data_IF_363118902643
#
_entry.id   IF_363118902643
#
_cell.length_a   1.000
_cell.length_b   1.000
_cell.length_c   1.000
_cell.angle_alpha   90.00
_cell.angle_beta   90.00
_cell.angle_gamma   90.00
#
_symmetry.space_group_name_H-M   'P 1'
#
loop_
_entity.id
_entity.type
_entity.pdbx_description
1 polymer ?
#
# COMPACT_ATOMS: atom_id res chain seq x y z
N UNK A 1 -9.86 16.89 -22.38
CA UNK A 1 -8.75 15.59 -22.04
C UNK A 1 -8.51 15.97 -20.70
N UNK A 2 -8.08 14.95 -19.48
CA UNK A 2 -8.24 15.06 -18.14
C UNK A 2 -6.81 15.79 -17.81
N UNK A 3 -5.70 15.63 -19.27
CA UNK A 3 -4.24 16.71 -18.90
C UNK A 3 -4.46 18.02 -19.66
N UNK A 4 -5.26 18.19 -20.27
CA UNK A 4 -5.00 19.47 -20.48
C UNK A 4 -6.22 20.25 -19.34
N UNK A 5 -7.08 19.72 -18.33
CA UNK A 5 -7.97 20.58 -17.39
C UNK A 5 -6.88 20.70 -16.36
N UNK A 6 -5.48 20.02 -16.14
CA UNK A 6 -4.68 19.87 -15.01
C UNK A 6 -3.41 20.72 -15.70
N UNK A 7 -2.93 21.07 -16.83
CA UNK A 7 -2.50 21.80 -17.33
C UNK A 7 -3.04 23.21 -17.29
N UNK A 8 -4.35 23.54 -17.74
CA UNK A 8 -4.85 25.12 -17.38
C UNK A 8 -4.87 25.66 -16.19
N UNK A 9 -4.50 24.54 -14.74
CA UNK A 9 -4.73 25.07 -13.73
C UNK A 9 -3.00 25.52 -13.37
N UNK A 10 -1.66 25.08 -13.88
CA UNK A 10 -0.54 25.20 -13.83
C UNK A 10 -0.10 26.95 -14.80
N UNK A 11 -0.84 26.87 -15.63
CA UNK A 11 -0.54 28.10 -16.63
C UNK A 11 -0.10 29.43 -15.90
N UNK A 12 0.74 29.67 -16.49
CA UNK A 12 0.61 31.31 -15.57
C UNK A 12 1.36 31.23 -13.93
N UNK A 13 1.34 30.03 -13.40
CA UNK A 13 1.88 30.17 -12.05
C UNK A 13 3.01 30.05 -11.84
N UNK A 14 3.75 30.48 -10.75
CA UNK A 14 5.01 30.08 -10.42
C UNK A 14 5.17 28.92 -9.26
N UNK A 15 5.22 27.39 -10.40
CA UNK A 15 5.00 26.25 -9.87
C UNK A 15 6.23 25.66 -9.01
N UNK A 16 6.17 25.20 -7.84
CA UNK A 16 7.50 24.11 -6.68
C UNK A 16 6.74 22.72 -7.21
N UNK A 17 7.66 21.97 -7.53
CA UNK A 17 7.57 20.56 -6.98
C UNK A 17 8.22 19.90 -5.81
N UNK A 18 7.60 19.76 -5.15
CA UNK A 18 7.55 19.31 -3.29
C UNK A 18 8.39 17.73 -3.45
N UNK A 19 9.70 17.71 -2.96
CA UNK A 19 10.10 16.35 -3.62
C UNK A 19 9.89 15.38 -4.45
N UNK A 20 11.63 15.07 -4.96
CA UNK A 20 11.81 15.03 -6.62
C UNK A 20 12.23 13.33 -6.52
N UNK A 21 10.86 12.16 -5.47
CA UNK A 21 10.76 11.04 -5.77
C UNK A 21 10.09 10.60 -6.92
N UNK A 22 9.72 9.35 -6.69
CA UNK A 22 8.83 9.20 -7.54
C UNK A 22 7.46 9.66 -8.10
N UNK A 23 6.73 10.41 -7.58
CA UNK A 23 5.35 11.49 -7.89
C UNK A 23 6.00 12.47 -8.61
N UNK A 24 7.48 13.21 -7.93
CA UNK A 24 7.64 14.01 -7.94
C UNK A 24 8.30 14.24 -9.25
N UNK A 25 8.99 13.14 -9.99
CA UNK A 25 9.67 13.00 -11.52
C UNK A 25 8.55 13.00 -12.11
N UNK A 26 7.54 11.96 -12.20
CA UNK A 26 6.47 11.84 -12.88
C UNK A 26 5.42 13.20 -13.23
N UNK A 27 5.47 13.94 -12.10
CA UNK A 27 4.90 15.35 -12.12
C UNK A 27 5.76 16.13 -13.55
N UNK A 28 6.88 16.12 -13.07
CA UNK A 28 7.55 17.12 -13.72
C UNK A 28 7.75 16.40 -15.39
N UNK A 29 7.80 15.19 -15.29
CA UNK A 29 7.98 14.32 -16.84
C UNK A 29 6.54 15.04 -17.69
N UNK A 30 5.37 15.12 -16.89
CA UNK A 30 4.07 15.33 -17.43
C UNK A 30 4.25 16.95 -18.05
N UNK A 31 4.21 17.64 -16.59
CA UNK A 31 4.68 19.09 -17.15
C UNK A 31 5.54 19.18 -18.52
N UNK A 32 7.05 18.89 -18.22
CA UNK A 32 7.73 19.48 -19.60
C UNK A 32 7.35 18.65 -20.69
N UNK A 33 6.51 17.85 -20.60
CA UNK A 33 6.19 16.84 -22.03
C UNK A 33 5.13 18.16 -22.54
N UNK A 34 4.55 19.05 -22.25
CA UNK A 34 3.36 19.54 -22.21
C UNK A 34 3.68 21.26 -22.53
N UNK A 35 4.31 21.25 -21.49
CA UNK A 35 4.68 22.78 -21.32
C UNK A 35 6.25 23.05 -21.20
N UNK A 36 6.94 23.09 -22.74
CA UNK A 36 8.36 22.83 -22.53
C UNK A 36 9.32 23.72 -21.89
N UNK A 37 8.99 25.23 -22.41
CA UNK A 37 9.74 26.49 -21.91
C UNK A 37 9.15 26.78 -20.23
N UNK A 38 8.10 26.14 -19.63
CA UNK A 38 7.61 26.84 -18.76
C UNK A 38 8.88 26.43 -17.48
N UNK A 39 9.20 27.36 -16.44
CA UNK A 39 9.96 27.49 -15.41
C UNK A 39 9.86 26.63 -14.47
N UNK A 40 10.37 25.73 -13.86
CA UNK A 40 9.62 25.04 -12.78
C UNK A 40 10.70 25.17 -11.44
N UNK A 41 10.36 25.17 -10.31
CA UNK A 41 11.13 24.99 -8.97
C UNK A 41 11.32 23.68 -8.74
N UNK A 42 12.40 22.93 -8.41
CA UNK A 42 12.29 21.25 -7.87
C UNK A 42 12.95 21.99 -6.54
N UNK A 43 12.12 21.20 -5.56
CA UNK A 43 12.38 21.43 -4.09
C UNK A 43 13.17 19.79 -3.16
N UNK A 44 13.71 19.70 -3.00
CA UNK A 44 14.17 18.20 -2.05
C UNK A 44 14.86 18.50 -1.42
N UNK A 45 15.03 17.58 -0.12
CA UNK A 45 16.60 17.14 0.84
C UNK A 45 17.46 16.93 -0.20
N UNK A 46 17.69 16.23 -1.19
CA UNK A 46 18.72 15.18 -1.57
C UNK A 46 18.99 16.45 -2.71
N UNK A 47 20.69 15.83 -3.17
CA UNK A 47 20.88 16.86 -4.64
C UNK A 47 20.52 16.04 -5.68
N UNK A 48 19.79 16.95 -6.79
CA UNK A 48 19.13 16.29 -7.77
C UNK A 48 20.17 17.00 -8.91
N UNK A 49 20.59 15.60 -9.95
CA UNK A 49 21.21 16.21 -11.29
C UNK A 49 20.13 15.64 -12.38
N UNK A 50 19.83 16.87 -12.77
CA UNK A 50 19.19 17.05 -13.85
C UNK A 50 19.51 18.14 -15.11
N UNK A 51 19.40 17.31 -16.56
CA UNK A 51 19.81 18.75 -17.58
C UNK A 51 18.59 19.02 -18.04
N UNK A 52 18.31 20.03 -17.27
CA UNK A 52 17.16 21.34 -17.79
C UNK A 52 17.62 23.07 -17.70
N UNK A 53 17.78 23.74 -18.68
CA UNK A 53 17.68 25.17 -18.03
C UNK A 53 16.61 25.78 -17.93
N UNK A 54 15.33 25.40 -17.43
CA UNK A 54 13.82 26.34 -17.28
C UNK A 54 13.82 25.48 -15.61
N UNK A 55 14.51 25.47 -14.97
CA UNK A 55 14.45 24.71 -13.46
C UNK A 55 15.14 25.25 -12.60
N UNK A 56 14.90 25.71 -11.63
CA UNK A 56 15.55 26.02 -9.84
C UNK A 56 15.32 24.86 -9.05
N UNK A 57 16.78 24.66 -8.52
CA UNK A 57 17.19 23.60 -7.79
C UNK A 57 17.34 24.38 -6.44
N UNK A 58 16.21 23.77 -5.29
CA UNK A 58 16.39 24.04 -3.93
C UNK A 58 16.77 23.01 -3.31
N UNK A 59 18.15 22.35 -2.48
CA UNK A 59 17.83 21.17 -1.81
C UNK A 59 18.82 21.38 -0.98
N UNK A 60 19.31 20.53 -0.14
CA UNK A 60 20.00 20.66 1.49
C UNK A 60 19.51 20.89 2.39
N UNK A 61 19.76 21.26 3.77
CA UNK A 61 18.74 21.32 4.90
C UNK A 61 17.86 22.05 5.26
N UNK A 62 17.73 23.46 4.38
CA UNK A 62 16.97 24.67 4.54
C UNK A 62 15.95 24.40 3.33
N UNK A 63 15.23 23.41 3.12
CA UNK A 63 14.98 23.13 1.16
C UNK A 63 13.14 23.59 1.48
N UNK A 64 12.89 23.43 2.91
CA UNK A 64 11.96 23.56 3.23
C UNK A 64 11.63 25.36 3.18
N UNK A 65 12.41 25.92 3.54
CA UNK A 65 12.21 27.62 3.50
C UNK A 65 11.81 28.49 2.13
N UNK A 66 10.77 29.68 2.65
CA UNK A 66 10.48 30.48 2.07
C UNK A 66 9.36 29.55 0.75
N UNK A 67 8.62 28.57 1.41
CA UNK A 67 6.97 28.35 0.48
C UNK A 67 6.38 28.44 -0.05
N UNK A 68 6.02 29.51 0.77
CA UNK A 68 4.92 30.79 0.72
C UNK A 68 5.15 31.74 -0.59
N UNK A 69 6.76 31.88 -1.52
CA UNK A 69 6.66 32.32 -2.24
C UNK A 69 6.19 32.26 -4.17
N UNK A 70 5.53 30.62 -3.25
CA UNK A 70 5.03 29.90 -4.99
C UNK A 70 3.61 29.76 -4.81
N UNK A 71 3.13 30.38 -6.21
CA UNK A 71 1.69 30.27 -6.39
C UNK A 71 0.87 28.73 -6.21
N UNK A 72 1.82 27.79 -6.41
CA UNK A 72 1.16 26.49 -6.58
C UNK A 72 2.61 25.30 -5.84
N UNK A 73 2.30 24.73 -5.10
CA UNK A 73 3.10 23.64 -4.68
C UNK A 73 2.57 22.41 -4.67
N UNK A 74 3.36 21.39 -5.89
CA UNK A 74 3.09 19.93 -6.02
C UNK A 74 3.82 19.03 -5.01
N UNK A 75 3.34 18.90 -3.53
CA UNK A 75 3.96 18.27 -2.94
C UNK A 75 3.58 16.38 -3.31
N UNK A 76 4.79 16.31 -3.13
CA UNK A 76 4.68 14.78 -3.14
C UNK A 76 4.53 13.68 -1.74
N UNK A 77 3.90 12.36 -1.88
CA UNK A 77 3.81 11.81 -0.05
C UNK A 77 5.14 11.62 0.29
N UNK A 78 5.86 11.78 0.48
CA UNK A 78 7.26 11.69 1.32
C UNK A 78 7.79 12.26 2.18
N UNK A 79 7.25 13.86 1.34
CA UNK A 79 7.97 14.95 2.33
C UNK A 79 6.61 15.14 3.66
N UNK A 80 7.49 15.07 4.26
CA UNK A 80 6.96 15.69 5.18
C UNK A 80 6.86 17.11 6.26
N UNK A 81 5.69 17.67 6.27
CA UNK A 81 5.74 19.41 6.71
C UNK A 81 5.09 19.50 8.21
N UNK A 82 5.49 18.11 9.29
CA UNK A 82 5.03 18.50 10.45
C UNK A 82 5.99 19.48 11.51
N UNK A 83 6.92 19.86 10.80
CA UNK A 83 8.00 20.67 11.30
C UNK A 83 7.13 22.08 11.21
N UNK A 84 6.84 22.71 10.22
CA UNK A 84 6.77 23.74 9.48
C UNK A 84 5.12 24.16 9.44
N UNK A 85 5.14 25.63 9.82
CA UNK A 85 3.89 26.16 10.09
C UNK A 85 3.67 26.95 8.43
N UNK A 86 2.24 25.56 7.86
CA UNK A 86 1.71 26.04 6.31
C UNK A 86 0.87 26.81 6.29
N UNK A 87 0.24 26.93 7.72
CA UNK A 87 -1.05 28.13 7.93
C UNK A 87 -1.37 29.17 6.77
N UNK A 88 -0.69 29.84 6.32
CA UNK A 88 0.25 30.69 5.34
C UNK A 88 -0.21 30.30 4.13
N UNK A 89 0.22 28.98 3.81
CA UNK A 89 -0.18 28.73 2.11
C UNK A 89 -0.31 27.08 1.74
N UNK A 90 -1.27 27.20 2.46
CA UNK A 90 -2.39 25.56 2.78
C UNK A 90 -2.84 25.36 1.64
N UNK A 91 -3.89 26.70 1.27
CA UNK A 91 -4.49 26.63 -0.07
C UNK A 91 -3.64 26.72 -1.35
N UNK A 92 -2.30 26.84 -0.83
CA UNK A 92 -1.00 26.43 -2.78
C UNK A 92 -0.55 25.14 -2.71
N UNK A 93 -1.01 24.27 -1.43
CA UNK A 93 -0.37 22.65 -1.52
C UNK A 93 -1.41 22.01 -2.20
N UNK A 94 -1.34 21.56 -2.92
CA UNK A 94 -2.18 20.74 -4.32
C UNK A 94 -0.88 18.84 -4.12
N UNK A 95 -1.46 17.77 -4.68
CA UNK A 95 -0.71 16.64 -5.08
C UNK A 95 -1.29 16.53 -6.37
N UNK A 96 -0.44 15.16 -7.19
CA UNK A 96 -1.05 14.45 -8.28
C UNK A 96 -2.53 13.53 -7.86
N UNK A 97 -2.70 13.15 -6.63
CA UNK A 97 -3.82 12.73 -6.54
C UNK A 97 -5.15 13.85 -6.45
N UNK A 98 -5.17 15.04 -5.38
CA UNK A 98 -5.76 16.32 -5.52
C UNK A 98 -6.24 17.02 -7.31
N UNK A 99 -4.80 16.92 -8.09
CA UNK A 99 -5.09 17.15 -9.64
C UNK A 99 -6.27 16.51 -10.31
N UNK A 100 -5.83 14.65 -10.21
CA UNK A 100 -6.88 13.96 -10.34
C UNK A 100 -8.26 13.68 -9.80
N UNK A 101 -8.30 14.41 -8.84
CA UNK A 101 -9.89 13.78 -7.89
C UNK A 101 -10.56 15.71 -8.45
N UNK A 102 -9.93 16.51 -9.00
CA UNK A 102 -10.55 17.79 -8.99
C UNK A 102 -11.05 17.77 -10.35
N UNK A 103 -10.76 16.99 -11.35
CA UNK A 103 -11.02 16.65 -12.55
C UNK A 103 -11.65 15.43 -13.01
N UNK A 104 -11.47 14.41 -12.29
CA UNK A 104 -12.56 13.12 -12.56
C UNK A 104 -12.68 12.43 -11.31
N UNK A 105 -13.58 12.86 -10.20
CA UNK A 105 -13.12 12.23 -8.90
C UNK A 105 -14.71 11.16 -8.79
N UNK A 106 -15.70 11.10 -10.34
CA UNK A 106 -16.65 10.22 -10.43
C UNK A 106 -16.70 8.75 -10.75
N UNK A 107 -15.27 8.49 -11.60
CA UNK A 107 -14.33 7.62 -11.60
C UNK A 107 -13.90 7.02 -11.01
N UNK A 108 -13.47 7.09 -10.08
CA UNK A 108 -12.42 6.98 -9.06
C UNK A 108 -13.03 6.39 -7.85
N UNK A 109 -12.64 4.62 -7.67
CA UNK A 109 -12.36 4.10 -6.48
C UNK A 109 -11.44 4.39 -5.42
N UNK A 110 -11.77 4.88 -4.55
CA UNK A 110 -10.50 5.04 -3.25
C UNK A 110 -10.63 4.44 -2.74
N UNK A 111 -9.01 3.86 -2.39
CA UNK A 111 -9.27 2.63 -0.98
C UNK A 111 -8.06 2.93 -0.13
N UNK A 112 -8.45 3.41 1.40
CA UNK A 112 -7.09 3.88 2.24
C UNK A 112 -7.58 2.72 3.39
N UNK A 113 -6.56 2.86 4.29
CA UNK A 113 -6.68 1.81 5.71
C UNK A 113 -5.32 1.66 5.91
N UNK A 114 -5.24 1.27 7.50
CA UNK A 114 -3.92 0.99 8.13
C UNK A 114 -2.93 0.03 7.50
N UNK A 115 -4.07 -1.26 7.30
CA UNK A 115 -3.73 -2.35 6.16
C UNK A 115 -4.22 -2.86 5.28
N UNK A 116 -4.35 -3.72 4.68
CA UNK A 116 -4.95 -4.30 3.28
C UNK A 116 -5.31 -3.68 2.35
N UNK A 117 -4.73 -2.56 2.74
CA UNK A 117 -4.82 -1.46 1.51
C UNK A 117 -4.32 -2.47 0.01
N UNK A 118 -3.73 -2.47 -0.23
CA UNK A 118 -2.78 -3.21 -1.42
C UNK A 118 -3.70 -4.43 -2.19
N UNK A 119 -4.23 -5.51 -0.82
CA UNK A 119 -4.38 -6.73 -1.47
C UNK A 119 -5.67 -6.12 -1.85
N UNK A 120 -6.71 -5.40 -1.42
CA UNK A 120 -8.27 -4.69 -1.66
C UNK A 120 -8.22 -4.41 -2.85
N UNK A 121 -7.47 -3.51 -3.00
CA UNK A 121 -7.08 -2.46 -4.46
C UNK A 121 -6.79 -3.35 -5.48
N UNK A 122 -5.85 -4.87 -5.34
CA UNK A 122 -5.27 -5.04 -6.60
C UNK A 122 -6.66 -6.35 -6.79
N UNK A 123 -7.20 -6.91 -5.40
CA UNK A 123 -8.29 -7.63 -5.56
C UNK A 123 -9.80 -7.34 -6.54
N UNK A 124 -9.98 -5.51 -6.21
CA UNK A 124 -10.87 -4.60 -6.61
C UNK A 124 -10.55 -4.56 -8.30
N UNK A 125 -8.98 -4.22 -8.45
CA UNK A 125 -8.41 -3.95 -10.07
C UNK A 125 -9.05 -5.51 -10.93
N UNK A 126 -8.47 -6.34 -10.62
CA UNK A 126 -8.80 -7.59 -11.16
C UNK A 126 -9.80 -7.98 -11.36
N UNK A 127 -10.88 -7.81 -10.31
CA UNK A 127 -12.75 -7.84 -10.59
C UNK A 127 -13.34 -6.82 -11.58
N UNK A 128 -12.63 -5.89 -11.73
CA UNK A 128 -12.80 -4.71 -12.66
C UNK A 128 -12.57 -4.92 -14.21
N UNK A 129 -11.31 -5.38 -14.06
CA UNK A 129 -10.48 -5.89 -15.09
C UNK A 129 -11.22 -7.10 -16.08
N UNK A 130 -11.84 -7.68 -15.48
CA UNK A 130 -12.02 -8.86 -15.69
C UNK A 130 -14.27 -8.68 -16.59
N UNK A 131 -14.73 -7.35 -15.88
CA UNK A 131 -15.91 -7.35 -16.54
C UNK A 131 -15.68 -5.93 -17.34
N UNK A 132 -14.68 -4.79 -17.27
CA UNK A 132 -14.73 -3.43 -17.84
C UNK A 132 -13.30 -3.46 -18.73
N UNK A 133 -13.20 -2.83 -19.99
CA UNK A 133 -12.39 -2.70 -20.92
C UNK A 133 -10.77 -1.69 -20.25
N UNK A 134 -11.91 -0.74 -19.60
CA UNK A 134 -10.15 0.45 -19.35
C UNK A 134 -10.92 0.30 -17.67
N UNK A 135 -9.84 0.15 -17.31
CA UNK A 135 -9.31 -0.28 -15.78
C UNK A 135 -7.70 0.15 -15.81
N UNK A 136 -7.87 0.68 -14.76
CA UNK A 136 -6.61 1.31 -14.24
C UNK A 136 -5.94 1.05 -12.85
N UNK A 137 -5.06 0.85 -12.57
CA UNK A 137 -4.46 0.34 -10.67
C UNK A 137 -3.33 1.64 -11.09
N UNK A 138 -3.73 2.66 -10.15
CA UNK A 138 -2.82 4.01 -9.64
C UNK A 138 -2.79 3.81 -8.08
N UNK A 139 -1.76 4.88 -7.56
CA UNK A 139 -1.28 5.54 -6.23
C UNK A 139 -0.27 4.79 -5.81
N UNK A 140 0.08 4.58 -4.88
CA UNK A 140 0.64 4.23 -3.72
C UNK A 140 1.19 2.41 -4.03
N UNK A 141 0.30 1.71 -4.99
CA UNK A 141 0.92 1.18 -5.52
C UNK A 141 0.37 1.18 -7.17
N UNK A 142 0.73 0.14 -8.46
CA UNK A 142 0.15 0.52 -9.57
C UNK A 142 1.58 1.80 -10.00
N UNK A 143 0.96 2.57 -10.86
CA UNK A 143 1.85 3.99 -11.62
C UNK A 143 1.14 4.71 -10.59
N UNK A 144 2.15 6.38 -10.64
CA UNK A 144 1.72 7.64 -10.64
C UNK A 144 0.49 8.03 -11.55
N UNK A 145 -0.48 9.02 -10.94
CA UNK A 145 -1.40 9.10 -11.59
C UNK A 145 -1.39 9.67 -12.76
N UNK A 146 -0.34 10.80 -12.99
CA UNK A 146 0.19 11.48 -13.71
C UNK A 146 0.64 10.66 -15.21
N UNK A 147 1.65 9.49 -14.87
CA UNK A 147 2.12 8.34 -15.63
C UNK A 147 0.89 8.16 -17.12
N UNK A 148 -0.25 7.84 -16.87
CA UNK A 148 -1.16 7.58 -17.69
C UNK A 148 -2.08 8.49 -18.11
N UNK A 149 -2.44 9.86 -17.48
CA UNK A 149 -3.25 10.70 -17.69
C UNK A 149 -3.71 10.85 -18.76
N UNK A 150 -3.20 10.54 -20.29
CA UNK A 150 -3.57 10.77 -21.47
C UNK A 150 -4.06 9.33 -21.97
N UNK A 151 -4.44 8.59 -20.87
CA UNK A 151 -5.28 7.19 -21.21
C UNK A 151 -6.07 7.26 -20.90
N UNK A 152 -6.57 8.12 -20.04
CA UNK A 152 -7.67 8.14 -19.74
C UNK A 152 -9.03 8.63 -20.07
N UNK A 153 -10.21 8.06 -20.18
CA UNK A 153 -11.39 8.50 -20.48
C UNK A 153 -12.69 8.66 -19.82
N UNK A 154 -13.99 9.28 -20.40
CA UNK A 154 -14.62 8.76 -19.14
C UNK A 154 -15.02 8.26 -18.78
N UNK A 155 -15.20 6.77 -19.78
CA UNK A 155 -15.60 5.52 -19.40
C UNK A 155 -14.40 4.67 -18.88
N UNK A 156 -13.63 5.05 -18.29
CA UNK A 156 -12.47 4.74 -17.44
C UNK A 156 -13.16 4.50 -15.93
N UNK A 157 -12.45 3.44 -15.17
CA UNK A 157 -12.87 3.26 -13.95
C UNK A 157 -11.11 2.80 -13.30
N UNK A 158 -10.86 3.80 -12.36
CA UNK A 158 -9.54 3.64 -11.60
C UNK A 158 -9.71 3.48 -10.40
N UNK A 159 -9.02 3.08 -9.91
CA UNK A 159 -8.80 2.21 -8.76
C UNK A 159 -7.52 2.31 -7.96
N UNK A 160 -7.50 3.56 -7.07
CA UNK A 160 -6.77 4.13 -6.97
C UNK A 160 -6.59 3.48 -5.08
N UNK A 161 -5.06 3.33 -4.86
CA UNK A 161 -4.55 3.12 -3.64
C UNK A 161 -4.18 4.64 -2.81
N UNK A 162 -4.63 4.97 -1.79
CA UNK A 162 -4.56 6.54 -1.20
C UNK A 162 -3.92 5.45 0.09
N UNK A 163 -2.70 6.68 0.51
CA UNK A 163 -2.06 6.33 1.49
C UNK A 163 -2.40 7.89 2.59
N UNK A 164 -1.77 7.55 3.79
CA UNK A 164 -2.35 9.01 4.48
C UNK A 164 -2.05 10.16 4.07
N UNK A 165 -0.32 10.00 3.77
CA UNK A 165 0.35 11.15 3.17
C UNK A 165 -0.36 11.65 2.07
N UNK A 166 -0.75 10.59 0.81
CA UNK A 166 -1.18 11.55 -0.26
C UNK A 166 -2.65 11.68 -0.26
N UNK A 167 -3.33 11.55 1.19
CA UNK A 167 -5.38 12.21 1.78
C UNK A 167 -4.33 13.29 2.42
N UNK A 168 -3.38 14.08 2.68
CA UNK A 168 -3.48 15.39 3.73
C UNK A 168 -3.82 16.17 3.13
N UNK A 169 -3.38 16.64 1.73
CA UNK A 169 -3.64 18.01 0.99
C UNK A 169 -4.75 17.96 0.49
N UNK A 170 -5.60 16.65 0.08
CA UNK A 170 -6.76 16.44 -0.65
C UNK A 170 -8.14 17.31 -0.29
N UNK A 171 -8.87 18.35 -1.16
CA UNK A 171 -9.96 19.24 -0.89
C UNK A 171 -10.97 18.23 -1.53
N UNK A 172 -10.98 16.99 -2.31
CA UNK A 172 -11.85 16.38 -3.10
C UNK A 172 -12.09 15.40 -2.65
N UNK A 173 -12.92 14.41 -2.51
CA UNK A 173 -13.08 13.13 -2.22
C UNK A 173 -13.50 12.14 -3.52
N UNK A 174 -12.99 10.99 -3.45
CA UNK A 174 -13.81 10.22 -4.78
C UNK A 174 -15.15 9.18 -4.55
N UNK A 175 -15.84 9.32 -5.72
CA UNK A 175 -17.27 8.84 -5.82
C UNK A 175 -17.61 7.93 -4.71
N UNK A 176 -17.07 6.71 -4.72
CA UNK A 176 -16.52 5.31 -4.19
C UNK A 176 -15.15 5.57 -3.13
N UNK A 177 -15.77 5.08 -1.92
CA UNK A 177 -14.36 5.54 -1.00
C UNK A 177 -14.35 4.74 -0.17
N UNK A 178 -13.03 4.11 0.01
CA UNK A 178 -13.19 2.74 1.40
C UNK A 178 -12.44 3.14 2.29
N UNK A 179 -12.72 2.80 3.83
CA UNK A 179 -11.56 2.41 4.39
C UNK A 179 -11.97 1.40 4.95
N UNK A 180 -10.67 0.80 5.34
CA UNK A 180 -10.49 -0.92 5.70
C UNK A 180 -10.37 -0.68 7.06
N UNK A 181 -9.64 -0.21 7.73
CA UNK A 181 -9.50 0.04 9.19
C UNK A 181 -8.37 1.16 9.35
N UNK A 182 -8.28 1.51 10.69
CA UNK A 182 -7.74 2.31 11.53
C UNK A 182 -6.83 1.92 12.59
N UNK A 183 -5.62 1.84 12.28
CA UNK A 183 -4.49 1.47 13.68
C UNK A 183 -3.42 3.06 13.73
N UNK A 184 -2.78 2.16 15.11
CA UNK A 184 -1.77 3.17 14.96
C UNK A 184 -0.50 3.14 13.51
N UNK A 185 0.05 3.76 12.88
CA UNK A 185 0.91 3.74 12.16
C UNK A 185 1.95 4.94 11.57
N UNK A 186 3.08 5.01 11.14
CA UNK A 186 3.51 6.32 11.15
C UNK A 186 3.67 7.26 11.61
N UNK A 187 3.59 7.30 13.09
CA UNK A 187 3.93 8.55 13.69
C UNK A 187 5.18 9.61 13.80
N UNK A 188 5.93 8.98 13.12
CA UNK A 188 7.51 9.66 12.69
C UNK A 188 6.93 10.78 11.46
N UNK A 189 6.26 10.33 10.56
CA UNK A 189 5.66 11.11 9.68
C UNK A 189 4.40 12.24 9.96
N UNK A 190 3.76 11.65 10.43
CA UNK A 190 2.19 12.66 10.81
C UNK A 190 2.28 13.33 11.83
N UNK A 191 3.27 12.93 13.17
CA UNK A 191 3.78 13.65 14.22
C UNK A 191 2.61 13.55 15.10
N UNK A 192 1.13 12.87 14.93
CA UNK A 192 0.15 12.16 16.22
C UNK A 192 -0.49 11.50 15.32
N UNK A 193 -0.76 10.77 16.26
CA UNK A 193 -2.05 9.41 15.74
C UNK A 193 -3.15 10.08 15.09
N UNK A 194 -3.85 11.24 16.09
CA UNK A 194 -5.06 11.65 15.49
C UNK A 194 -5.05 12.49 14.50
N UNK A 195 -3.60 13.31 13.71
CA UNK A 195 -3.35 13.79 12.39
C UNK A 195 -2.99 13.13 11.66
N UNK A 196 -2.70 11.31 11.35
CA UNK A 196 -2.55 10.61 10.84
C UNK A 196 -3.98 9.64 10.90
N UNK A 197 -5.34 9.66 11.61
CA UNK A 197 -6.53 9.40 11.37
C UNK A 197 -7.54 9.97 10.07
N UNK A 198 -7.10 11.38 10.81
CA UNK A 198 -8.31 13.04 10.21
C UNK A 198 -7.69 12.79 8.85
N UNK A 199 -5.84 12.93 8.48
CA UNK A 199 -5.40 12.73 7.26
C UNK A 199 -6.44 11.25 6.03
N UNK A 200 -6.56 10.34 6.78
CA UNK A 200 -7.14 9.04 5.99
C UNK A 200 -9.09 9.55 6.15
N UNK A 201 -9.68 10.26 7.12
CA UNK A 201 -10.69 10.92 6.99
C UNK A 201 -10.95 11.45 5.95
N UNK A 202 -10.10 12.08 4.96
CA UNK A 202 -10.00 12.92 4.41
C UNK A 202 -10.84 12.91 2.94
N UNK A 203 -10.67 11.29 2.88
CA UNK A 203 -11.41 10.24 1.32
C UNK A 203 -12.47 10.31 1.59
N UNK A 204 -13.31 10.41 2.64
CA UNK A 204 -14.98 10.79 2.59
C UNK A 204 -15.64 12.12 3.10
N UNK A 205 -14.35 13.08 3.48
CA UNK A 205 -14.63 14.23 4.23
C UNK A 205 -15.24 15.18 3.24
N UNK A 206 -14.89 15.20 1.99
CA UNK A 206 -15.62 16.09 0.93
C UNK A 206 -16.47 15.49 0.06
N UNK A 207 -16.90 13.70 0.27
CA UNK A 207 -18.20 13.16 -0.28
C UNK A 207 -19.54 14.11 -0.39
N UNK A 208 -20.51 14.14 -0.95
CA UNK A 208 -21.95 14.36 -1.17
C UNK A 208 -22.95 13.04 -1.14
N UNK A 209 -24.16 13.64 -1.06
CA UNK A 209 -25.09 12.46 -0.70
C UNK A 209 -25.21 11.54 -2.01
N UNK A 210 -24.55 11.51 -3.30
CA UNK A 210 -24.20 10.59 -4.43
C UNK A 210 -23.53 9.97 -4.12
N UNK A 211 -22.42 10.06 -3.41
CA UNK A 211 -21.19 9.33 -3.05
C UNK A 211 -21.36 8.23 -2.05
N UNK A 212 -20.32 7.09 -1.91
CA UNK A 212 -20.46 6.20 -1.15
C UNK A 212 -19.14 5.92 -0.58
N UNK A 213 -19.73 5.72 0.95
CA UNK A 213 -18.66 5.19 2.26
C UNK A 213 -18.56 3.81 2.42
N UNK A 214 -17.49 3.25 2.34
CA UNK A 214 -17.57 2.14 2.65
C UNK A 214 -16.57 2.24 4.02
N UNK A 215 -16.99 1.51 5.12
CA UNK A 215 -16.25 1.16 5.94
C UNK A 215 -16.07 -0.03 7.10
N UNK A 216 -15.38 -0.10 7.70
CA UNK A 216 -15.11 -0.95 9.20
C UNK A 216 -15.84 -0.49 10.14
N UNK A 217 -16.88 -1.23 10.49
CA UNK A 217 -17.76 -0.67 12.03
C UNK A 217 -17.03 -1.14 12.88
N UNK A 218 -16.43 -2.50 12.96
CA UNK A 218 -16.26 -3.28 14.03
C UNK A 218 -14.33 -2.70 14.62
N UNK A 219 -14.19 -1.63 13.92
CA UNK A 219 -12.81 -0.86 14.18
C UNK A 219 -12.95 0.17 15.33
N UNK A 220 -13.01 0.11 16.71
CA UNK A 220 -13.04 1.55 17.38
C UNK A 220 -12.68 2.50 16.90
N UNK A 221 -11.56 2.59 16.53
CA UNK A 221 -10.68 4.09 15.87
C UNK A 221 -11.56 4.71 15.14
N UNK A 222 -11.91 4.18 14.33
CA UNK A 222 -12.99 4.12 12.98
C UNK A 222 -14.23 4.56 13.29
N UNK A 223 -15.19 3.83 14.27
CA UNK A 223 -16.35 4.07 14.46
C UNK A 223 -16.08 5.75 15.17
N UNK A 224 -15.12 5.96 15.97
CA UNK A 224 -15.22 7.23 16.70
C UNK A 224 -15.04 8.09 15.70
N UNK A 225 -14.17 8.11 14.61
CA UNK A 225 -13.98 8.64 13.63
C UNK A 225 -14.92 9.14 12.95
N UNK A 226 -15.51 8.50 12.56
CA UNK A 226 -17.52 7.96 12.01
C UNK A 226 -17.99 9.22 12.78
N UNK A 227 -17.84 9.10 13.31
CA UNK A 227 -18.77 10.28 14.20
C UNK A 227 -18.54 11.39 14.43
N UNK A 228 -16.84 11.90 14.26
CA UNK A 228 -16.39 13.27 14.61
C UNK A 228 -16.95 13.57 13.38
N UNK A 229 -16.67 13.38 12.02
CA UNK A 229 -17.17 13.28 10.60
C UNK A 229 -18.38 13.96 10.65
N UNK A 230 -18.98 14.97 9.59
CA UNK A 230 -20.03 14.78 9.10
C UNK A 230 -19.99 14.28 7.25
N UNK A 231 -19.97 12.94 7.50
CA UNK A 231 -20.45 12.35 6.16
C UNK A 231 -21.48 12.03 5.56
N UNK A 232 -21.65 12.73 4.77
CA UNK A 232 -23.01 13.34 4.13
C UNK A 232 -23.02 11.74 2.85
N UNK A 233 -22.23 11.00 2.47
CA UNK A 233 -22.45 10.15 1.27
C UNK A 233 -23.24 8.95 1.95
N UNK A 234 -23.57 8.48 1.28
CA UNK A 234 -24.47 6.86 1.67
C UNK A 234 -23.51 5.66 2.15
N UNK A 235 -23.71 5.43 3.33
CA UNK A 235 -23.19 4.64 3.94
C UNK A 235 -23.03 2.88 3.97
N UNK A 236 -21.70 2.44 3.77
CA UNK A 236 -21.74 0.65 3.87
C UNK A 236 -20.87 0.38 5.21
N UNK A 237 -21.51 -0.56 6.05
CA UNK A 237 -20.68 -0.76 6.83
C UNK A 237 -20.23 -2.42 7.40
N UNK A 238 -19.02 -2.66 7.16
CA UNK A 238 -18.67 -4.19 6.90
C UNK A 238 -17.86 -4.34 8.65
N UNK A 239 -18.70 -5.54 8.45
CA UNK A 239 -18.38 -6.20 10.15
C UNK A 239 -18.10 -7.79 9.54
N UNK A 240 -17.29 -8.10 10.83
CA UNK A 240 -16.96 -9.78 10.84
C UNK A 240 -17.82 -10.74 11.87
N UNK A 241 -18.83 -10.28 11.65
CA UNK A 241 -20.29 -10.79 11.95
C UNK A 241 -21.01 -11.14 11.15
N UNK A 242 -22.04 -12.25 12.12
CA UNK A 242 -24.06 -12.68 11.24
C UNK A 242 -24.67 -11.75 12.42
N UNK A 243 -24.48 -10.99 12.68
CA UNK A 243 -25.68 -10.43 13.19
C UNK A 243 -26.59 -9.54 11.97
N UNK A 244 -27.87 -9.77 11.97
CA UNK A 244 -28.94 -9.12 11.43
C UNK A 244 -28.87 -7.66 11.68
N UNK A 245 -28.75 -7.12 10.56
CA UNK A 245 -28.54 -5.15 11.14
C UNK A 245 -29.64 -4.86 9.74
N UNK A 246 -30.43 -3.42 10.48
CA UNK A 246 -31.02 -2.17 9.15
C UNK A 246 -29.27 -1.41 8.71
N UNK A 247 -30.05 -1.54 7.57
CA UNK A 247 -29.12 0.04 6.51
C UNK A 247 -28.60 -1.12 5.82
N UNK A 248 -27.65 -0.55 4.87
CA UNK A 248 -26.36 -1.00 3.97
C UNK A 248 -25.19 -1.86 4.93
N UNK A 249 -25.64 -3.30 5.58
CA UNK A 249 -24.88 -3.47 6.58
C UNK A 249 -24.44 -4.84 5.22
N UNK A 250 -22.66 -5.01 5.55
CA UNK A 250 -22.37 -6.00 5.31
C UNK A 250 -21.07 -6.91 6.24
N UNK A 251 -21.98 -8.07 5.74
CA UNK A 251 -21.44 -9.07 7.20
C UNK A 251 -21.52 -10.84 6.43
N UNK A 252 -20.72 -11.56 8.06
CA UNK A 252 -20.25 -12.38 6.98
C UNK A 252 -20.43 -13.60 8.38
N UNK A 253 -20.81 -15.09 7.79
CA UNK A 253 -20.31 -16.37 9.35
C UNK A 253 -19.26 -16.57 9.18
N UNK A 254 -18.22 -16.01 8.93
CA UNK A 254 -16.83 -16.29 9.20
C UNK A 254 -16.40 -17.49 7.76
N UNK A 255 -17.40 -17.07 6.25
CA UNK A 255 -17.70 -17.96 5.15
C UNK A 255 -18.02 -17.58 4.44
N UNK A 256 -19.39 -17.34 4.41
CA UNK A 256 -20.24 -16.95 3.70
C UNK A 256 -20.22 -15.44 3.41
N UNK A 257 -20.68 -14.13 2.85
CA UNK A 257 -20.81 -12.87 2.92
C UNK A 257 -22.24 -12.55 2.54
N UNK A 258 -22.38 -11.85 3.26
CA UNK A 258 -24.75 -10.97 3.23
C UNK A 258 -24.02 -9.68 2.65
N UNK A 259 -24.98 -9.31 1.83
CA UNK A 259 -25.08 -7.70 1.70
C UNK A 259 -26.39 -7.03 2.31
N UNK A 260 -26.84 -6.42 3.09
CA UNK A 260 -28.55 -6.40 3.34
C UNK A 260 -29.23 -7.38 3.59
N UNK A 261 -28.54 -8.45 4.46
CA UNK A 261 -29.23 -9.90 4.53
C UNK A 261 -29.21 -10.54 3.80
N UNK A 262 -29.24 -10.64 1.70
CA UNK A 262 -28.46 -11.07 0.75
C UNK A 262 -27.32 -12.28 0.87
N UNK A 263 -27.09 -13.32 0.49
CA UNK A 263 -25.85 -14.23 0.47
C UNK A 263 -25.74 -13.42 -0.93
N UNK A 264 -24.78 -13.07 -1.34
CA UNK A 264 -24.04 -12.38 -2.35
C UNK A 264 -22.52 -13.00 -2.54
N UNK A 265 -22.39 -13.56 -1.68
CA UNK A 265 -21.18 -14.90 -1.93
C UNK A 265 -20.59 -16.15 -0.93
N UNK A 266 -20.66 -17.30 -1.43
CA UNK A 266 -20.26 -18.25 -0.77
C UNK A 266 -19.09 -18.77 -1.44
N UNK A 267 -17.97 -18.88 -0.17
CA UNK A 267 -16.75 -19.64 -0.24
C UNK A 267 -16.64 -20.86 -0.51
N UNK A 268 -16.08 -21.59 -1.69
CA UNK A 268 -15.78 -21.90 -1.83
C UNK A 268 -14.29 -22.37 -2.27
N UNK A 269 -13.30 -22.68 -1.00
CA UNK A 269 -11.73 -23.15 -1.28
C UNK A 269 -11.32 -21.55 -2.27
N UNK A 270 -11.21 -21.05 -1.24
CA UNK A 270 -10.19 -19.07 -1.74
C UNK A 270 -8.95 -19.26 -1.45
N UNK A 271 -8.08 -19.18 -1.96
CA UNK A 271 -6.83 -19.06 -2.37
C UNK A 271 -6.04 -17.95 -1.75
N UNK A 272 -7.01 -16.90 -1.25
CA UNK A 272 -6.39 -15.68 -0.42
C UNK A 272 -7.31 -16.10 0.76
N UNK A 273 -6.18 -16.91 1.67
CA UNK A 273 -6.51 -17.31 3.13
C UNK A 273 -6.43 -16.53 4.57
N UNK A 274 -7.44 -16.74 5.44
CA UNK A 274 -7.40 -15.84 6.57
C UNK A 274 -8.89 -15.10 6.53
N UNK A 275 -8.98 -14.55 8.08
CA UNK A 275 -10.08 -13.95 7.95
C UNK A 275 -10.50 -12.42 7.69
N UNK A 276 -9.07 -11.99 7.76
CA UNK A 276 -8.23 -10.26 7.51
C UNK A 276 -8.77 -10.61 5.56
N UNK A 277 -8.68 -11.47 5.19
CA UNK A 277 -8.90 -11.61 4.07
C UNK A 277 -10.39 -11.55 3.32
N UNK A 278 -10.49 -12.52 4.06
CA UNK A 278 -12.16 -12.70 4.14
C UNK A 278 -13.19 -10.92 4.56
N UNK A 279 -12.65 -10.08 4.72
CA UNK A 279 -12.52 -8.79 5.27
C UNK A 279 -12.61 -7.94 4.23
N UNK A 280 -11.29 -8.13 3.45
CA UNK A 280 -10.89 -7.36 2.40
C UNK A 280 -11.65 -8.05 1.06
N UNK A 281 -11.95 -9.30 0.81
CA UNK A 281 -13.34 -9.34 -0.09
C UNK A 281 -14.88 -8.90 0.21
N UNK A 282 -15.48 -8.63 1.65
CA UNK A 282 -16.73 -8.39 2.02
C UNK A 282 -16.36 -6.71 0.85
N UNK A 283 -15.40 -5.94 1.30
CA UNK A 283 -15.54 -5.01 0.49
C UNK A 283 -15.51 -4.56 -0.76
N UNK A 284 -14.81 -5.98 -1.36
CA UNK A 284 -14.69 -5.90 -2.96
C UNK A 284 -16.07 -6.21 -3.58
N UNK A 285 -17.05 -6.79 -2.82
CA UNK A 285 -18.11 -7.27 -3.13
C UNK A 285 -18.93 -6.39 -2.78
N UNK A 286 -19.17 -5.68 -1.85
CA UNK A 286 -19.33 -4.36 -1.38
C UNK A 286 -19.57 -3.31 -2.78
N UNK A 287 -18.27 -2.85 -3.36
CA UNK A 287 -18.04 -1.95 -3.90
C UNK A 287 -18.49 -2.91 -5.55
N UNK A 288 -18.48 -3.86 -5.62
CA UNK A 288 -19.10 -4.23 -6.88
C UNK A 288 -20.74 -4.75 -6.69
N UNK A 289 -21.26 -4.76 -5.80
CA UNK A 289 -22.90 -4.85 -5.79
C UNK A 289 -22.94 -2.96 -6.16
N UNK A 290 -22.40 -2.16 -5.90
CA UNK A 290 -22.69 -0.56 -6.00
C UNK A 290 -22.43 -0.27 -7.15
N UNK A 291 -21.81 -1.04 -8.25
CA UNK A 291 -21.14 -0.31 -9.16
C UNK A 291 -22.28 -1.77 -10.33
N UNK A 292 -22.77 -2.33 -9.96
CA UNK A 292 -24.03 -3.23 -10.56
C UNK A 292 -22.70 -4.50 -11.48
N UNK A 293 -21.88 -4.96 -11.23
CA UNK A 293 -20.57 -6.19 -11.74
C UNK A 293 -21.50 -7.19 -11.64
N UNK A 294 -21.43 -7.58 -12.21
CA UNK A 294 -21.36 -9.44 -12.15
C UNK A 294 -21.17 -10.26 -11.01
N UNK A 295 -21.34 -10.78 -10.04
CA UNK A 295 -21.11 -11.03 -8.80
C UNK A 295 -20.60 -12.24 -9.30
N UNK A 296 -21.19 -13.18 -9.81
CA UNK A 296 -20.52 -14.65 -10.62
C UNK A 296 -19.15 -14.33 -10.59
N UNK A 297 -18.67 -13.42 -12.01
CA UNK A 297 -17.32 -12.82 -12.25
C UNK A 297 -16.53 -12.54 -11.23
N UNK A 298 -17.15 -12.24 -10.24
CA UNK A 298 -16.02 -10.86 -8.78
C UNK A 298 -15.88 -12.29 -8.12
N UNK A 299 -16.63 -13.37 -8.28
CA UNK A 299 -16.69 -15.08 -7.10
C UNK A 299 -15.37 -15.52 -7.98
N UNK A 300 -15.40 -15.91 -9.30
CA UNK A 300 -14.67 -16.46 -9.72
C UNK A 300 -12.91 -15.79 -10.19
N UNK A 301 -12.87 -14.56 -9.85
CA UNK A 301 -11.35 -13.85 -9.47
C UNK A 301 -11.31 -14.02 -8.32
N UNK A 302 -12.38 -13.59 -7.22
CA UNK A 302 -11.91 -14.31 -5.69
C UNK A 302 -11.49 -14.94 -5.57
N UNK A 303 -11.88 -16.52 -6.05
CA UNK A 303 -11.42 -17.88 -5.49
C UNK A 303 -10.19 -18.06 -6.73
N UNK A 304 -9.86 -17.62 -7.24
CA UNK A 304 -8.69 -17.83 -8.25
C UNK A 304 -7.42 -16.64 -7.72
N UNK A 305 -7.53 -15.52 -7.31
CA UNK A 305 -6.69 -14.76 -6.89
C UNK A 305 -5.76 -15.41 -5.58
N UNK A 306 -4.54 -15.68 -5.63
CA UNK A 306 -3.33 -15.94 -5.04
C UNK A 306 -2.88 -14.88 -4.41
N UNK A 307 -3.22 -13.68 -4.13
CA UNK A 307 -2.83 -12.30 -3.50
C UNK A 307 -1.89 -11.60 -4.67
N UNK A 308 -0.91 -10.65 -3.56
CA UNK A 308 0.05 -9.69 -4.21
C UNK A 308 1.26 -11.05 -4.69
N UNK A 309 1.92 -10.45 -5.62
CA UNK A 309 3.01 -10.90 -5.87
C UNK A 309 4.26 -10.35 -4.88
N UNK A 310 5.35 -11.74 -4.13
CA UNK A 310 5.93 -11.29 -3.01
C UNK A 310 5.35 -10.83 -1.65
N UNK A 311 4.13 -10.82 -1.79
CA UNK A 311 3.71 -10.37 -0.20
C UNK A 311 3.08 -11.83 0.32
N UNK A 312 3.61 -12.62 1.58
CA UNK A 312 3.25 -13.97 1.42
C UNK A 312 2.89 -14.99 0.07
N UNK A 313 3.16 -14.54 -0.39
CA UNK A 313 3.05 -15.07 -1.92
C UNK A 313 3.59 -16.77 -1.50
N UNK A 314 2.47 -17.82 -1.69
CA UNK A 314 2.91 -19.06 -1.83
C UNK A 314 3.41 -19.38 -3.19
N UNK A 315 4.61 -19.63 -3.21
CA UNK A 315 4.97 -20.14 -4.56
C UNK A 315 5.02 -21.53 -4.75
N UNK A 316 5.22 -22.47 -3.73
CA UNK A 316 4.93 -23.87 -4.08
C UNK A 316 4.98 -24.87 -3.05
N UNK A 317 4.99 -26.06 -3.18
CA UNK A 317 5.63 -27.10 -2.40
C UNK A 317 6.45 -27.88 -2.85
N UNK A 318 7.81 -27.85 -2.25
CA UNK A 318 9.10 -28.92 -3.08
C UNK A 318 9.30 -29.40 -2.12
N UNK A 319 10.06 -31.13 -2.19
CA UNK A 319 10.25 -31.77 -1.66
C UNK A 319 9.97 -31.68 -0.45
N UNK A 320 8.49 -31.75 -0.41
CA UNK A 320 7.62 -31.69 1.05
C UNK A 320 7.57 -30.32 2.13
N UNK A 321 8.06 -29.39 1.44
CA UNK A 321 8.32 -28.01 2.09
C UNK A 321 7.58 -26.93 1.37
N UNK A 322 6.77 -26.11 2.29
CA UNK A 322 5.98 -24.99 1.35
C UNK A 322 7.05 -23.73 1.19
N UNK A 323 7.24 -22.99 0.17
CA UNK A 323 8.06 -22.06 0.19
C UNK A 323 6.97 -20.85 0.28
N UNK A 324 7.10 -19.67 0.81
CA UNK A 324 6.99 -18.28 0.80
C UNK A 324 7.37 -17.35 0.67
N UNK A 325 6.92 -16.51 -0.33
CA UNK A 325 7.81 -15.30 -0.89
C UNK A 325 6.90 -13.97 -0.01
N UNK A 326 8.27 -13.02 0.52
CA UNK A 326 7.64 -12.01 1.16
C UNK A 326 8.47 -10.90 0.83
N UNK A 327 9.15 -10.69 0.02
CA UNK A 327 10.50 -9.95 0.18
C UNK A 327 9.55 -8.48 0.12
N UNK A 328 8.58 -8.07 0.05
CA UNK A 328 8.16 -6.63 0.16
C UNK A 328 8.41 -6.06 1.55
N UNK A 329 8.86 -6.94 2.62
CA UNK A 329 8.35 -6.82 4.36
C UNK A 329 9.75 -6.47 4.41
N UNK A 330 10.15 -5.18 4.30
CA UNK A 330 11.44 -4.15 4.46
C UNK A 330 11.49 -3.94 6.04
N UNK A 331 10.83 -4.17 6.82
CA UNK A 331 10.69 -3.37 8.31
C UNK A 331 10.32 -5.12 9.20
N UNK A 332 11.22 -4.92 10.36
CA UNK A 332 10.44 -5.71 11.30
C UNK A 332 8.69 -6.98 11.05
N UNK A 333 8.18 -5.52 11.42
CA UNK A 333 6.98 -5.53 11.74
C UNK A 333 6.07 -6.00 10.46
N UNK A 334 6.93 -6.22 9.39
CA UNK A 334 5.59 -6.83 8.56
C UNK A 334 6.04 -8.14 8.22
N UNK A 335 7.75 -8.63 8.66
CA UNK A 335 8.04 -9.77 8.79
C UNK A 335 7.18 -10.87 9.82
N UNK A 336 6.76 -9.75 10.82
CA UNK A 336 6.42 -10.34 12.29
C UNK A 336 4.53 -10.81 11.87
N UNK A 337 4.69 -9.90 10.97
CA UNK A 337 2.93 -10.22 10.96
C UNK A 337 2.47 -11.25 9.52
N UNK A 338 3.69 -11.41 8.81
CA UNK A 338 3.82 -12.58 8.12
C UNK A 338 4.09 -14.30 8.76
N UNK A 339 4.92 -14.07 9.52
CA UNK A 339 4.81 -14.98 10.40
C UNK A 339 4.08 -15.58 11.17
N UNK A 340 3.36 -14.78 11.95
CA UNK A 340 1.92 -14.42 12.46
C UNK A 340 0.97 -15.36 11.72
N UNK A 341 0.78 -14.64 10.27
CA UNK A 341 -0.50 -15.19 9.71
C UNK A 341 -0.06 -16.53 8.85
N UNK A 342 0.98 -17.11 8.94
CA UNK A 342 1.47 -18.19 8.04
C UNK A 342 1.92 -19.17 9.43
N UNK A 343 1.43 -19.97 9.86
CA UNK A 343 1.00 -20.70 11.60
C UNK A 343 1.99 -21.78 11.65
N UNK A 344 2.59 -21.95 10.38
CA UNK A 344 3.54 -23.16 10.38
C UNK A 344 4.83 -22.55 10.17
N UNK A 345 5.34 -21.73 9.93
CA UNK A 345 6.31 -21.17 9.58
C UNK A 345 7.65 -22.26 10.62
N UNK A 346 8.32 -22.60 9.60
CA UNK A 346 9.51 -23.80 10.53
C UNK A 346 10.96 -22.97 10.35
N UNK A 347 11.28 -22.25 9.28
CA UNK A 347 12.29 -21.91 8.65
C UNK A 347 11.85 -20.49 8.28
N UNK A 348 12.62 -19.31 8.53
CA UNK A 348 12.63 -17.97 8.26
C UNK A 348 14.09 -17.73 7.47
N UNK A 349 13.93 -17.43 6.45
CA UNK A 349 15.31 -16.08 5.82
C UNK A 349 14.88 -14.89 6.10
N UNK A 350 16.06 -14.62 6.40
CA UNK A 350 15.73 -12.40 6.65
C UNK A 350 17.53 -12.34 6.66
N UNK A 351 17.20 -10.63 6.78
CA UNK A 351 18.32 -9.97 6.13
C UNK A 351 18.35 -8.98 4.82
N UNK A 352 19.40 -8.49 4.72
CA UNK A 352 19.56 -7.01 4.00
C UNK A 352 20.39 -5.86 4.25
N UNK A 353 20.02 -4.66 3.86
CA UNK A 353 20.82 -3.39 3.85
C UNK A 353 20.10 -2.83 5.20
N UNK A 354 21.23 -2.67 6.26
CA UNK A 354 20.86 -2.16 7.55
C UNK A 354 20.56 -0.67 7.19
N UNK A 355 18.94 -0.20 7.47
CA UNK A 355 18.92 1.39 7.72
C UNK A 355 18.85 2.15 8.96
N UNK A 356 19.37 1.40 9.55
CA UNK A 356 19.83 2.09 11.56
C UNK A 356 18.25 1.85 11.90
N UNK A 357 17.10 0.62 11.62
CA UNK A 357 16.32 0.22 12.11
C UNK A 357 16.93 -0.24 13.68
N UNK A 358 16.00 -0.49 14.81
CA UNK A 358 15.88 -0.91 15.88
C UNK A 358 15.50 -2.16 16.02
N UNK A 359 15.91 -2.96 15.80
CA UNK A 359 15.62 -4.58 15.85
C UNK A 359 15.66 -5.13 17.25
N UNK A 360 15.70 -4.04 18.75
CA UNK A 360 15.55 -5.05 19.46
C UNK A 360 14.08 -5.77 19.93
N UNK A 361 13.05 -5.19 19.89
CA UNK A 361 11.68 -6.12 19.62
C UNK A 361 11.39 -7.12 18.95
N UNK A 362 12.36 -6.97 17.77
CA UNK A 362 12.08 -8.12 16.83
C UNK A 362 12.87 -9.54 17.14
N UNK A 363 13.60 -9.10 17.61
CA UNK A 363 15.04 -10.01 18.47
C UNK A 363 14.51 -10.62 19.07
N UNK A 364 13.67 -10.45 20.63
CA UNK A 364 12.73 -10.64 21.62
C UNK A 364 11.35 -11.81 20.63
N UNK A 365 10.77 -11.03 19.85
CA UNK A 365 9.96 -11.73 18.86
C UNK A 365 10.11 -13.02 17.84
N UNK A 366 11.45 -13.18 17.59
CA UNK A 366 12.21 -14.24 16.97
C UNK A 366 12.73 -15.07 17.93
N UNK A 367 12.89 -14.96 19.18
CA UNK A 367 13.58 -15.87 20.75
C UNK A 367 12.36 -16.35 20.68
N UNK A 368 10.90 -16.34 21.26
CA UNK A 368 10.18 -16.31 21.63
C UNK A 368 8.86 -17.03 20.57
N UNK A 369 8.65 -16.89 19.30
CA UNK A 369 8.18 -17.51 18.04
C UNK A 369 8.88 -19.03 18.17
N UNK A 370 7.69 -19.92 17.54
CA UNK A 370 7.92 -21.01 17.07
C UNK A 370 8.27 -21.32 16.57
N UNK A 371 9.37 -20.90 15.29
CA UNK A 371 10.20 -20.61 13.73
C UNK A 371 11.18 -21.38 14.67
N UNK A 372 11.75 -22.52 14.11
CA UNK A 372 13.14 -23.46 14.51
C UNK A 372 14.20 -22.98 14.08
N UNK A 373 14.24 -22.70 12.82
CA UNK A 373 15.18 -22.27 11.90
C UNK A 373 15.31 -20.82 11.49
N UNK A 374 16.69 -19.90 11.88
CA UNK A 374 16.77 -18.84 11.17
C UNK A 374 17.90 -18.74 10.09
N UNK A 375 18.05 -18.24 9.07
CA UNK A 375 18.23 -18.17 7.75
C UNK A 375 18.70 -16.61 7.98
N UNK A 376 20.29 -16.13 8.03
CA UNK A 376 20.49 -14.87 8.52
C UNK A 376 21.33 -14.61 7.00
N UNK A 377 20.95 -13.52 6.71
CA UNK A 377 21.67 -12.82 5.06
C UNK A 377 22.22 -11.81 5.62
N UNK A 378 22.95 -11.42 5.02
CA UNK A 378 23.97 -9.86 5.14
C UNK A 378 22.77 -8.83 4.96
N UNK A 379 23.40 -7.90 5.65
CA UNK A 379 24.02 -7.11 6.77
C UNK A 379 22.92 -7.08 7.82
N UNK A 380 22.19 -7.24 7.80
CA UNK A 380 21.24 -6.70 9.08
C UNK A 380 21.09 -8.57 9.76
N UNK A 381 20.92 -9.32 8.78
CA UNK A 381 20.61 -10.69 9.23
C UNK A 381 21.79 -11.26 10.05
N UNK A 382 22.64 -10.61 9.53
CA UNK A 382 24.05 -11.28 10.46
C UNK A 382 24.52 -11.18 11.90
N UNK A 383 24.27 -9.63 11.63
CA UNK A 383 23.96 -8.72 13.31
C UNK A 383 23.42 -9.55 14.43
N UNK A 384 21.82 -9.67 13.46
CA UNK A 384 20.88 -10.10 14.62
C UNK A 384 20.78 -11.37 15.06
N UNK A 385 21.49 -12.57 14.35
CA UNK A 385 21.69 -13.58 14.36
C UNK A 385 22.79 -13.71 15.17
N UNK A 386 23.68 -13.24 15.27
CA UNK A 386 25.10 -13.32 16.49
C UNK A 386 24.27 -12.75 17.60
N UNK A 387 23.18 -11.99 17.73
CA UNK A 387 22.78 -11.83 19.36
C UNK A 387 22.00 -12.86 19.47
N UNK A 388 21.20 -13.36 18.65
CA UNK A 388 20.19 -14.49 19.15
C UNK A 388 21.07 -15.56 19.39
N UNK A 389 22.37 -15.93 18.77
CA UNK A 389 23.48 -17.55 19.48
C UNK A 389 23.24 -16.97 20.83
N UNK A 390 23.40 -16.01 21.34
CA UNK A 390 23.97 -15.48 22.60
C UNK A 390 22.65 -15.96 23.85
N UNK A 391 21.40 -15.64 23.26
CA UNK A 391 19.92 -15.54 24.06
C UNK A 391 19.08 -16.57 23.26
N UNK A 392 18.88 -17.08 22.91
CA UNK A 392 18.04 -18.12 22.37
C UNK A 392 18.51 -20.06 21.63
N UNK A 393 17.82 -20.40 21.75
CA UNK A 393 18.44 -21.99 21.23
C UNK A 393 17.50 -22.41 20.17
N UNK A 394 17.72 -21.38 19.02
CA UNK A 394 17.19 -21.08 17.33
C UNK A 394 18.39 -21.87 17.04
N UNK A 395 18.03 -22.84 15.64
CA UNK A 395 19.17 -22.98 14.87
C UNK A 395 19.36 -22.34 14.13
N UNK A 396 20.38 -21.58 13.83
CA UNK A 396 21.00 -20.28 13.52
C UNK A 396 22.08 -20.52 12.26
N UNK A 397 21.92 -19.86 10.90
CA UNK A 397 22.89 -20.59 9.86
C UNK A 397 22.94 -18.97 9.43
N UNK A 398 24.14 -19.25 8.33
CA UNK A 398 24.39 -17.72 8.26
C UNK A 398 24.65 -17.96 6.04
N UNK A 399 24.16 -17.46 5.20
CA UNK A 399 24.14 -17.43 4.14
C UNK A 399 24.56 -16.20 3.36
N UNK A 400 25.74 -16.38 2.26
CA UNK A 400 26.33 -14.92 1.90
C UNK A 400 25.17 -15.07 0.63
N UNK A 401 23.89 -15.24 0.18
CA UNK A 401 23.73 -15.25 -1.00
C UNK A 401 21.94 -15.98 -1.08
N UNK A 402 21.24 -15.69 -2.10
CA UNK A 402 19.52 -16.23 -1.81
C UNK A 402 20.21 -18.32 -1.89
N UNK A 403 20.95 -18.54 -3.07
CA UNK A 403 20.98 -20.02 -3.34
C UNK A 403 21.62 -20.73 -1.99
N UNK A 404 22.64 -19.83 -1.43
CA UNK A 404 22.93 -20.44 -0.13
C UNK A 404 21.81 -21.07 0.61
N UNK A 405 21.07 -19.81 1.24
CA UNK A 405 19.88 -19.69 1.81
C UNK A 405 19.16 -20.67 1.58
N UNK A 406 18.80 -20.77 0.77
CA UNK A 406 17.72 -21.87 -0.34
C UNK A 406 18.18 -23.31 0.27
N UNK A 407 19.38 -23.36 -0.26
CA UNK A 407 20.32 -24.67 0.12
C UNK A 407 20.14 -25.36 1.61
N UNK A 408 20.47 -24.39 2.72
CA UNK A 408 19.87 -24.46 3.82
C UNK A 408 18.99 -24.64 4.29
N UNK A 409 17.85 -23.79 3.89
CA UNK A 409 16.32 -24.09 4.09
C UNK A 409 15.78 -25.41 3.43
N UNK A 410 16.43 -26.28 2.75
CA UNK A 410 15.72 -27.26 1.98
C UNK A 410 16.70 -28.55 3.41
N UNK A 411 17.70 -27.96 3.65
CA UNK A 411 18.11 -28.95 4.61
C UNK A 411 17.25 -29.02 6.04
N UNK A 412 17.52 -28.03 6.58
CA UNK A 412 16.92 -27.82 7.88
C UNK A 412 15.33 -27.48 8.02
N UNK A 413 14.53 -27.12 7.30
CA UNK A 413 13.01 -27.04 7.33
C UNK A 413 12.67 -28.54 7.39
N UNK A 414 11.60 -29.03 8.31
CA UNK A 414 10.75 -29.88 8.73
C UNK A 414 9.70 -30.61 7.40
N UNK A 415 9.68 -31.32 7.25
CA UNK A 415 8.93 -31.71 6.24
C UNK A 415 7.75 -31.55 6.58
N UNK A 416 6.54 -30.99 5.49
CA UNK A 416 5.43 -30.67 5.69
C UNK A 416 5.07 -29.49 6.17
N UNK A 417 6.16 -28.51 7.10
CA UNK A 417 6.46 -26.97 7.05
C UNK A 417 6.92 -25.99 6.16
N UNK A 418 6.88 -24.94 6.56
CA UNK A 418 7.00 -23.78 5.95
C UNK A 418 8.33 -22.85 5.90
N UNK A 419 8.75 -23.02 4.71
CA UNK A 419 10.09 -21.86 4.59
C UNK A 419 9.63 -20.46 4.03
N UNK A 420 9.86 -19.46 4.88
CA UNK A 420 9.22 -18.33 4.46
C UNK A 420 10.56 -17.33 4.39
N UNK A 421 11.08 -16.55 2.72
CA UNK A 421 11.66 -15.76 2.47
C UNK A 421 10.98 -14.34 3.01
N UNK A 422 11.12 -13.68 3.85
CA UNK A 422 10.47 -12.13 4.77
C UNK A 422 11.56 -11.24 5.30
N UNK A 423 12.51 -10.12 4.40
CA UNK A 423 14.02 -10.05 4.70
C UNK A 423 13.96 -9.13 6.31
N UNK A 424 13.00 -8.20 6.55
CA UNK A 424 12.79 -7.66 7.55
C UNK A 424 13.84 -6.23 7.82
N UNK A 425 14.43 -6.28 6.44
CA UNK A 425 15.20 -5.19 5.95
C UNK A 425 15.36 -5.15 4.05
N UNK A 426 15.79 -3.57 3.93
CA UNK A 426 16.11 -3.43 2.48
C UNK A 426 16.55 -4.02 1.64
N UNK A 427 16.05 -4.23 0.43
CA UNK A 427 17.27 -5.28 -0.80
C UNK A 427 18.38 -4.40 -1.25
N UNK A 428 18.38 -3.33 -1.11
CA UNK A 428 19.32 -2.98 -2.27
C UNK A 428 20.77 -3.19 -1.81
N UNK A 429 21.20 -3.79 -1.44
CA UNK A 429 22.69 -4.40 -1.16
C UNK A 429 23.26 -5.49 -2.33
N UNK A 430 22.28 -5.72 -2.15
CA UNK A 430 22.47 -7.01 -3.75
C UNK A 430 21.48 -6.75 -4.76
N UNK A 431 20.68 -6.47 -4.82
CA UNK A 431 19.28 -6.17 -5.80
C UNK A 431 18.89 -5.10 -6.05
N UNK A 432 18.64 -4.62 -7.06
CA UNK A 432 17.31 -3.01 -7.70
C UNK A 432 16.92 -2.45 -6.46
N UNK A 433 16.06 -3.50 -6.02
CA UNK A 433 14.91 -3.59 -5.22
C UNK A 433 14.12 -5.14 -4.71
N UNK A 434 13.15 -5.03 -4.11
CA UNK A 434 12.36 -6.04 -3.55
C UNK A 434 11.88 -7.41 -4.12
N UNK A 435 11.27 -6.49 -5.94
CA UNK A 435 10.54 -7.11 -7.09
C UNK A 435 11.48 -8.31 -7.48
N UNK A 436 13.23 -7.91 -7.82
CA UNK A 436 14.42 -8.06 -8.38
C UNK A 436 14.67 -9.60 -6.80
N UNK A 437 14.42 -9.16 -5.62
CA UNK A 437 15.03 -10.11 -4.95
C UNK A 437 13.93 -11.18 -4.65
N UNK A 438 12.90 -11.20 -5.11
CA UNK A 438 11.79 -12.55 -4.98
C UNK A 438 11.66 -12.89 -6.39
N UNK A 439 11.86 -12.75 -7.38
CA UNK A 439 12.11 -13.11 -8.53
C UNK A 439 13.12 -14.15 -8.72
N UNK A 440 14.33 -13.67 -8.08
CA UNK A 440 15.15 -14.32 -7.83
C UNK A 440 14.98 -15.22 -7.43
N UNK A 441 14.04 -15.55 -5.67
CA UNK A 441 14.19 -16.51 -4.97
C UNK A 441 13.13 -17.40 -5.48
N UNK A 442 12.07 -16.97 -6.48
CA UNK A 442 10.97 -17.65 -6.94
C UNK A 442 11.71 -18.28 -7.99
N UNK A 443 12.91 -18.00 -8.72
CA UNK A 443 13.16 -18.94 -10.21
C UNK A 443 14.35 -20.12 -9.11
N UNK A 444 14.78 -19.74 -8.25
CA UNK A 444 15.76 -20.73 -6.95
C UNK A 444 14.68 -21.94 -7.29
N UNK A 445 13.94 -21.16 -6.23
CA UNK A 445 12.76 -22.63 -5.50
C UNK A 445 12.21 -23.24 -6.55
N UNK A 446 11.95 -22.82 -7.62
CA UNK A 446 11.34 -23.42 -8.49
C UNK A 446 12.91 -24.68 -10.25
N UNK A 447 13.66 -24.21 -9.39
CA UNK A 447 14.94 -25.05 -9.55
C UNK A 447 15.48 -26.19 -9.25
N UNK A 448 14.82 -26.18 -7.73
CA UNK A 448 15.03 -27.55 -6.85
C UNK A 448 14.11 -28.63 -7.20
N UNK A 449 13.57 -29.38 -8.52
CA UNK A 449 12.57 -29.91 -8.84
C UNK A 449 13.91 -31.27 -9.23
#
# INVERSE_FOLDING_TARGET
>A
MYSEKILNKLIGKNIAILGFGREGKSTYSFIRKHLKDMHLTIIDKNTIEIDDQNITLVTGENYLDNLDQYDLIIKSPGISLKDIDYSKYIDKITSQLELLLEVDRENIIGITGTKGKSTTTSLMYEVLKRQKDEVYLLGNIGIPVLDSIEDYTPNSTLVIEMSSHQLEFVKQSPHIAVILNLFQDHLDHAGSLEHYHNNKMNIFKYQTEDDYAIYSDDNEYLNKKMQEFDIKSTKYNVRFDNENVFGNAVRTNGKDVFINNELVYKDEERKLIGDHNLKNIMFVLTISKILNLDLEKAKEVILSFKGLKYRMEYIGTYHDIKYYNDTIATIPDATENAVKAIKDVDTLIFGGLDRGIDYREFIEFLKDSTIKNLICMPSTGTKIGRILEEVSNKNIKYADNLEEANKLALQYTTPGMSCLLSPSAASYEYFKNFEEKGAAFEKIVKKMW
#
